data_IF_871314739131
#
_entry.id   IF_871314739131
#
_cell.length_a   1.000
_cell.length_b   1.000
_cell.length_c   1.000
_cell.angle_alpha   90.00
_cell.angle_beta   90.00
_cell.angle_gamma   90.00
#
_symmetry.space_group_name_H-M   'P 1'
#
loop_
_entity.id
_entity.type
_entity.pdbx_description
1 polymer ?
#
# COMPACT_ATOMS: atom_id res chain seq x y z
N UNK A 1 11.57 9.43 17.26
CA UNK A 1 11.64 9.86 15.76
C UNK A 1 11.19 8.41 14.98
N UNK A 2 9.89 9.10 14.15
CA UNK A 2 9.78 8.02 13.57
C UNK A 2 10.21 7.32 12.60
N UNK A 3 10.85 5.77 12.17
CA UNK A 3 11.44 5.24 11.60
C UNK A 3 10.74 4.20 10.58
N UNK A 4 11.04 4.15 8.83
CA UNK A 4 11.08 2.85 8.29
C UNK A 4 11.81 1.83 9.11
N UNK A 5 11.12 0.40 9.49
CA UNK A 5 11.65 -0.55 9.67
C UNK A 5 11.65 -1.46 8.91
N UNK A 6 12.17 -2.09 7.47
CA UNK A 6 12.64 -2.07 6.96
C UNK A 6 12.54 -4.12 7.38
N UNK A 7 12.65 -4.30 8.19
CA UNK A 7 13.09 -5.58 8.77
C UNK A 7 13.87 -7.02 7.92
N UNK A 8 14.81 -6.38 7.14
CA UNK A 8 15.65 -7.40 6.46
C UNK A 8 15.05 -7.70 4.82
N UNK A 9 13.67 -6.21 4.80
CA UNK A 9 13.47 -6.40 3.02
C UNK A 9 13.83 -5.64 2.37
N UNK A 10 13.86 -5.82 1.10
CA UNK A 10 14.61 -4.96 0.24
C UNK A 10 13.35 -3.90 -0.13
N UNK A 11 12.85 -2.68 -0.76
CA UNK A 11 11.81 -2.30 -1.34
C UNK A 11 12.89 -1.00 -2.63
N UNK A 12 13.08 -1.50 -4.00
CA UNK A 12 13.94 -1.08 -4.48
C UNK A 12 13.07 0.70 -5.64
N UNK A 13 11.55 -0.11 -5.40
CA UNK A 13 11.00 1.06 -6.32
C UNK A 13 11.19 2.45 -5.25
N UNK A 14 11.47 3.52 -6.30
CA UNK A 14 12.07 4.78 -5.14
C UNK A 14 10.64 5.64 -4.67
N UNK A 15 9.61 5.30 -5.02
CA UNK A 15 7.99 5.77 -5.42
C UNK A 15 7.34 5.08 -4.08
N UNK A 16 7.64 4.37 -3.95
CA UNK A 16 6.98 3.65 -2.82
C UNK A 16 7.87 3.27 -1.49
N UNK A 17 9.25 4.07 -1.77
CA UNK A 17 9.91 4.44 -0.32
C UNK A 17 9.60 5.47 -0.01
N UNK A 18 9.40 6.63 -1.02
CA UNK A 18 8.51 7.71 -0.35
C UNK A 18 7.66 8.26 -0.17
N UNK A 19 6.49 6.98 -0.53
CA UNK A 19 5.26 6.95 0.29
C UNK A 19 5.43 6.19 1.36
N UNK A 20 6.07 5.09 1.58
CA UNK A 20 6.41 4.76 3.18
C UNK A 20 6.76 5.97 3.98
N UNK A 21 7.81 6.73 4.02
CA UNK A 21 8.61 7.71 4.49
C UNK A 21 7.04 8.69 4.37
N UNK A 22 6.35 9.26 3.47
CA UNK A 22 5.02 10.16 3.57
C UNK A 22 4.42 9.56 4.81
N UNK A 23 4.08 8.66 4.98
CA UNK A 23 3.27 7.42 6.09
C UNK A 23 3.57 7.14 7.31
N UNK A 24 4.93 7.42 7.29
CA UNK A 24 5.86 7.47 8.57
C UNK A 24 5.65 8.86 9.05
N UNK A 25 5.91 9.91 8.37
CA UNK A 25 6.07 11.62 9.12
C UNK A 25 4.81 11.63 9.47
N UNK A 26 3.72 11.38 8.35
CA UNK A 26 1.78 11.86 8.62
C UNK A 26 1.74 11.34 9.80
N UNK A 27 2.04 9.87 9.81
CA UNK A 27 1.71 9.23 11.51
C UNK A 27 2.23 9.44 12.62
N UNK A 28 3.39 10.17 12.44
CA UNK A 28 4.47 10.37 13.55
C UNK A 28 4.90 8.88 14.23
N UNK A 29 4.75 7.73 13.63
CA UNK A 29 5.16 6.62 13.83
C UNK A 29 5.94 5.75 13.12
N UNK A 30 6.26 4.17 13.43
CA UNK A 30 7.31 3.90 13.50
C UNK A 30 6.32 2.94 11.89
N UNK A 31 6.82 2.64 10.70
CA UNK A 31 6.13 1.74 9.55
C UNK A 31 7.31 1.04 9.68
N UNK A 32 6.74 -0.38 9.91
CA UNK A 32 7.64 -2.07 9.79
C UNK A 32 6.89 -2.29 8.47
N UNK A 33 8.07 -2.48 7.84
CA UNK A 33 7.71 -3.24 6.57
C UNK A 33 7.64 -5.10 6.48
N UNK A 34 6.90 -5.28 6.32
CA UNK A 34 6.67 -7.12 6.25
C UNK A 34 7.26 -7.67 5.13
N UNK A 35 7.27 -7.10 3.58
CA UNK A 35 7.37 -7.48 2.60
C UNK A 35 7.93 -6.45 1.98
N UNK A 36 8.41 -6.53 0.89
CA UNK A 36 9.06 -6.01 -0.42
C UNK A 36 9.12 -6.64 -1.54
N UNK A 37 10.38 -6.69 -1.83
CA UNK A 37 10.74 -6.97 -3.30
C UNK A 37 10.74 -8.67 -3.61
N UNK A 38 10.05 -9.27 -4.59
CA UNK A 38 10.19 -10.82 -4.49
C UNK A 38 10.59 -11.39 -5.38
N UNK A 39 11.29 -12.29 -5.36
CA UNK A 39 11.40 -12.88 -6.69
C UNK A 39 10.39 -14.45 -7.27
N UNK A 40 9.61 -14.74 -6.16
CA UNK A 40 8.44 -16.33 -5.99
C UNK A 40 7.36 -15.58 -5.62
N UNK A 41 6.72 -16.22 -6.36
CA UNK A 41 5.11 -16.47 -5.99
C UNK A 41 4.83 -17.09 -4.42
N UNK A 42 4.35 -16.41 -2.80
CA UNK A 42 4.53 -17.19 -1.84
C UNK A 42 2.96 -17.73 -2.50
N UNK A 43 2.74 -18.81 -1.30
CA UNK A 43 1.17 -19.42 -1.44
C UNK A 43 0.13 -18.17 -1.26
N UNK A 44 -1.09 -18.60 -2.00
CA UNK A 44 -2.28 -17.85 -2.01
C UNK A 44 -1.67 -16.43 -2.58
N UNK A 45 -0.49 -15.82 -3.14
CA UNK A 45 -0.29 -15.29 -3.62
C UNK A 45 -0.04 -14.93 -5.25
N UNK A 46 -0.42 -13.65 -5.98
CA UNK A 46 -0.60 -14.01 -7.61
C UNK A 46 0.27 -13.92 -8.17
N UNK A 47 0.66 -14.40 -9.51
CA UNK A 47 1.87 -14.61 -10.35
C UNK A 47 1.56 -12.85 -10.95
N UNK A 48 0.77 -12.11 -11.13
CA UNK A 48 1.10 -10.79 -11.66
C UNK A 48 1.35 -9.52 -10.22
N UNK A 49 1.40 -10.41 -9.15
CA UNK A 49 1.85 -9.02 -8.01
C UNK A 49 2.93 -7.93 -8.52
N UNK A 50 2.86 -6.94 -7.68
CA UNK A 50 3.44 -5.99 -7.85
C UNK A 50 4.61 -6.21 -7.20
N UNK A 51 4.98 -6.81 -6.08
CA UNK A 51 6.58 -7.31 -5.74
C UNK A 51 7.15 -8.67 -6.87
N UNK A 52 6.40 -9.00 -7.75
CA UNK A 52 7.40 -9.30 -8.78
C UNK A 52 8.32 -8.28 -9.41
N UNK A 53 7.79 -7.51 -9.29
CA UNK A 53 8.01 -6.23 -10.43
C UNK A 53 8.47 -5.50 -9.63
N UNK A 54 8.96 -5.56 -8.27
CA UNK A 54 9.35 -4.55 -7.22
C UNK A 54 9.40 -3.06 -7.32
N UNK A 55 8.03 -3.52 -7.58
CA UNK A 55 6.96 -1.79 -6.80
C UNK A 55 5.97 -2.14 -5.94
N UNK A 56 6.41 -2.85 -4.92
CA UNK A 56 5.15 -2.91 -3.78
C UNK A 56 5.65 -2.94 -2.68
N UNK A 57 5.17 -2.73 -1.61
CA UNK A 57 5.69 -3.31 -0.32
C UNK A 57 4.56 -3.60 0.22
N UNK A 58 4.28 -4.56 1.51
CA UNK A 58 3.39 -5.21 2.70
C UNK A 58 3.95 -4.29 3.80
N UNK A 59 3.09 -3.27 4.80
CA UNK A 59 3.70 -2.85 5.98
C UNK A 59 2.22 -3.25 7.02
N UNK A 60 2.73 -2.48 8.60
CA UNK A 60 1.93 -2.02 8.94
C UNK A 60 2.79 -0.51 9.96
N UNK A 61 1.37 -0.20 10.85
CA UNK A 61 2.04 1.12 11.21
C UNK A 61 2.01 1.18 12.97
N UNK A 62 2.96 1.56 13.80
CA UNK A 62 2.78 1.34 14.98
C UNK A 62 1.96 2.12 15.82
N UNK A 63 1.39 1.25 16.57
CA UNK A 63 -0.09 1.94 17.70
C UNK A 63 -1.61 2.48 16.63
N UNK A 64 -1.40 1.54 15.18
CA UNK A 64 -2.24 1.71 14.13
C UNK A 64 -2.82 0.63 13.85
N UNK A 65 -4.22 0.41 13.64
CA UNK A 65 -4.73 -1.02 13.35
C UNK A 65 -4.66 -0.62 11.55
N UNK A 66 -4.31 -1.69 11.09
CA UNK A 66 -4.59 -1.57 9.60
C UNK A 66 -5.86 -1.15 9.01
N UNK A 67 -7.27 -0.73 9.64
CA UNK A 67 -8.18 -0.18 8.81
C UNK A 67 -8.46 1.39 8.77
N UNK A 68 -7.65 1.45 10.32
CA UNK A 68 -7.21 2.94 10.61
C UNK A 68 -6.19 3.49 9.64
N UNK A 69 -5.37 3.19 9.45
CA UNK A 69 -4.30 3.60 8.51
C UNK A 69 -4.76 3.68 7.12
N UNK A 70 -5.43 2.43 6.31
CA UNK A 70 -6.28 2.36 5.11
C UNK A 70 -6.97 3.45 4.90
N UNK A 71 -8.26 3.82 6.28
CA UNK A 71 -8.65 5.25 5.75
C UNK A 71 -8.18 6.38 5.48
N UNK A 72 -7.38 6.44 6.36
CA UNK A 72 -6.12 7.58 6.58
C UNK A 72 -5.38 8.01 5.15
N UNK A 73 -5.23 7.13 4.82
CA UNK A 73 -4.16 6.56 3.11
C UNK A 73 -5.33 7.18 2.06
N UNK A 74 -6.86 6.69 2.47
CA UNK A 74 -7.68 7.13 1.49
C UNK A 74 -8.46 8.54 1.40
N UNK A 75 -8.42 9.02 2.58
CA UNK A 75 -8.87 10.49 2.99
C UNK A 75 -8.19 11.19 2.48
N UNK A 76 -6.82 11.09 2.41
CA UNK A 76 -5.81 12.22 2.63
C UNK A 76 -4.45 11.13 1.43
N UNK A 77 -5.08 10.88 0.73
CA UNK A 77 -4.33 9.95 -0.91
C UNK A 77 -3.51 11.42 -1.84
N UNK A 78 -3.76 12.47 -1.81
CA UNK A 78 -2.87 13.52 -1.94
C UNK A 78 -1.42 13.93 -1.33
N UNK A 79 -1.27 13.51 0.20
CA UNK A 79 -0.55 13.30 0.80
C UNK A 79 0.57 12.17 0.73
N UNK A 80 0.29 11.35 0.52
CA UNK A 80 1.39 10.09 0.48
C UNK A 80 1.38 9.75 -1.07
N UNK A 81 0.82 9.88 -1.67
CA UNK A 81 0.69 9.34 -3.49
C UNK A 81 1.23 11.01 -4.56
N UNK A 82 2.03 10.89 -5.44
CA UNK A 82 2.74 11.63 -6.18
C UNK A 82 1.56 11.71 -7.10
N UNK A 83 0.82 12.80 -7.79
CA UNK A 83 0.22 12.43 -8.82
C UNK A 83 1.52 12.40 -10.11
N UNK A 84 0.91 11.89 -11.23
CA UNK A 84 1.93 11.30 -12.39
C UNK A 84 1.89 9.83 -12.66
N UNK A 85 1.59 9.37 -11.16
CA UNK A 85 1.73 7.91 -10.79
C UNK A 85 0.08 7.41 -10.94
N UNK A 86 -0.03 6.32 -10.79
CA UNK A 86 -1.11 4.98 -10.57
C UNK A 86 -0.14 4.54 -9.59
N UNK A 87 -1.18 4.00 -8.53
CA UNK A 87 -1.08 3.57 -7.34
C UNK A 87 -2.53 2.64 -7.20
N UNK A 88 -1.93 1.18 -6.43
CA UNK A 88 -2.93 0.36 -5.62
C UNK A 88 -2.42 0.07 -4.11
N UNK A 89 -3.54 0.33 -3.06
CA UNK A 89 -3.73 0.26 -1.69
C UNK A 89 -4.52 -0.75 -1.34
N UNK A 90 -3.95 -2.05 -0.90
CA UNK A 90 -5.10 -2.88 -0.33
C UNK A 90 -4.93 -3.06 1.13
N UNK A 91 -6.25 -3.46 1.63
CA UNK A 91 -6.03 -3.06 3.41
C UNK A 91 -6.24 -5.12 3.00
N UNK A 92 -5.28 -6.21 3.75
CA UNK A 92 -5.62 -7.46 3.70
C UNK A 92 -5.73 -7.58 5.46
N UNK A 93 -6.92 -8.05 5.68
CA UNK A 93 -7.61 -8.24 6.93
C UNK A 93 -7.51 -9.66 7.13
N UNK A 94 -8.01 -10.10 8.64
CA UNK A 94 -7.67 -11.35 9.09
C UNK A 94 -8.07 -12.81 8.19
N UNK A 95 -9.29 -12.35 6.97
CA UNK A 95 -9.44 -13.49 6.13
C UNK A 95 -8.76 -13.47 5.00
N UNK A 96 -7.82 -12.92 4.84
CA UNK A 96 -7.07 -13.20 3.70
C UNK A 96 -5.98 -14.39 2.94
N UNK A 97 -5.95 -14.82 1.83
CA UNK A 97 -5.44 -15.49 1.74
C UNK A 97 -3.83 -15.28 1.43
N UNK A 98 -3.17 -14.59 1.51
CA UNK A 98 -2.28 -13.73 1.99
C UNK A 98 -1.54 -14.49 3.32
N UNK A 99 -0.35 -13.82 3.31
CA UNK A 99 0.66 -14.00 4.83
C UNK A 99 0.64 -13.55 5.94
N UNK A 100 -1.33 -13.18 6.32
CA UNK A 100 -1.85 -12.49 6.99
C UNK A 100 -2.29 -11.52 7.01
N UNK A 101 -2.93 -10.13 8.23
CA UNK A 101 -3.12 -8.72 7.50
C UNK A 101 -2.14 -8.15 7.50
N UNK A 102 -2.23 -6.90 6.55
CA UNK A 102 -1.44 -6.30 6.28
C UNK A 102 -1.93 -4.72 5.55
N UNK A 103 -1.28 -3.74 5.59
CA UNK A 103 -1.53 -2.86 4.09
C UNK A 103 -0.49 -2.94 3.10
N UNK A 104 -1.08 -3.42 2.28
CA UNK A 104 0.08 -3.92 0.85
C UNK A 104 -0.25 -2.16 0.13
N UNK A 105 0.72 -1.66 -0.43
CA UNK A 105 1.12 -0.42 -1.36
C UNK A 105 2.01 -0.72 -2.55
N UNK A 106 1.45 -0.48 -3.89
CA UNK A 106 2.24 -0.66 -4.83
C UNK A 106 1.45 0.31 -6.45
N UNK A 107 2.99 0.61 -7.13
CA UNK A 107 3.10 1.68 -8.41
C UNK A 107 2.68 0.88 -9.61
N UNK A 108 1.14 0.66 -10.06
CA UNK A 108 0.88 0.28 -11.15
C UNK A 108 1.87 0.60 -12.41
N UNK A 109 2.34 2.22 -12.02
CA UNK A 109 2.87 2.53 -13.58
C UNK A 109 2.79 4.37 -13.09
N UNK A 110 3.15 4.80 -14.21
CA UNK A 110 3.58 6.22 -14.67
C UNK A 110 2.23 6.44 -15.57
N UNK A 111 1.83 7.37 -15.83
CA UNK A 111 0.66 7.93 -16.70
C UNK A 111 1.00 8.89 -17.59
N UNK A 112 1.91 10.10 -17.07
CA UNK A 112 2.47 11.28 -18.07
C UNK A 112 1.12 12.20 -17.62
N UNK A 113 0.18 11.65 -16.91
CA UNK A 113 -0.72 12.73 -16.77
C UNK A 113 -1.76 12.73 -14.84
N UNK A 114 -2.67 13.27 -14.80
CA UNK A 114 -3.21 12.96 -13.52
C UNK A 114 -2.91 11.36 -12.98
N UNK A 115 -2.65 11.28 -11.86
CA UNK A 115 -2.49 9.60 -11.49
C UNK A 115 -3.97 9.16 -10.77
N UNK A 116 -3.81 7.99 -10.51
CA UNK A 116 -4.71 7.80 -9.66
C UNK A 116 -4.77 6.53 -8.84
N UNK A 117 -5.29 6.58 -7.42
CA UNK A 117 -4.66 5.28 -6.12
C UNK A 117 -6.50 4.83 -6.21
N UNK A 118 -5.83 3.09 -6.58
CA UNK A 118 -7.18 2.12 -6.71
C UNK A 118 -7.57 1.54 -5.14
N UNK A 119 -8.12 2.02 -4.51
CA UNK A 119 -8.25 1.69 -2.67
C UNK A 119 -9.01 -0.09 -2.78
N UNK A 120 -8.68 -0.86 -2.26
CA UNK A 120 -9.12 -2.24 -2.02
C UNK A 120 -9.37 -2.61 -0.86
N UNK A 121 -10.03 -3.66 -0.09
CA UNK A 121 -10.46 -4.22 0.65
C UNK A 121 -10.19 -5.94 0.63
N UNK A 122 -9.57 -6.84 0.75
CA UNK A 122 -10.04 -8.16 0.83
C UNK A 122 -9.27 -8.56 2.70
N UNK A 123 -10.20 -9.80 3.06
CA UNK A 123 -10.13 -10.37 3.76
C UNK A 123 -10.50 -9.86 5.47
N UNK A 124 -11.19 -8.62 4.92
CA UNK A 124 -11.63 -7.84 6.42
C UNK A 124 -12.83 -8.25 6.73
N UNK A 125 -13.58 -8.87 6.26
CA UNK A 125 -14.90 -9.80 6.81
C UNK A 125 -14.91 -11.11 6.30
N UNK A 126 -15.46 -12.19 6.64
CA UNK A 126 -15.63 -13.57 6.70
C UNK A 126 -16.64 -13.23 5.19
N UNK A 127 -16.98 -12.52 4.57
CA UNK A 127 -18.00 -12.49 3.01
C UNK A 127 -16.83 -11.42 1.94
N UNK A 128 -15.84 -11.29 2.42
CA UNK A 128 -15.08 -11.03 1.57
C UNK A 128 -13.28 -11.60 2.14
N UNK A 129 -13.02 -13.35 1.52
CA UNK A 129 -12.44 -14.02 2.17
C UNK A 129 -11.13 -14.01 0.57
N UNK A 130 -10.41 -14.40 0.73
CA UNK A 130 -9.46 -15.01 -0.43
C UNK A 130 -9.35 -14.35 -1.74
N UNK A 131 -9.12 -13.17 -2.02
CA UNK A 131 -8.70 -13.27 -3.75
C UNK A 131 -10.06 -12.62 -4.35
N UNK A 132 -11.40 -12.31 -3.71
CA UNK A 132 -12.33 -11.18 -3.91
C UNK A 132 -11.67 -9.67 -3.34
N UNK A 133 -10.88 -9.13 -4.19
CA UNK A 133 -10.41 -7.72 -4.18
C UNK A 133 -11.70 -6.95 -4.11
N UNK A 134 -12.24 -6.40 -2.89
CA UNK A 134 -13.56 -5.58 -3.05
C UNK A 134 -13.05 -4.00 -3.42
N UNK A 135 -13.15 -3.64 -4.75
CA UNK A 135 -12.88 -2.46 -4.71
C UNK A 135 -13.70 -1.12 -4.33
N UNK A 136 -13.11 -0.63 -3.34
CA UNK A 136 -13.87 0.78 -2.93
C UNK A 136 -13.81 1.96 -3.84
N UNK A 137 -12.89 2.57 -4.19
CA UNK A 137 -12.65 3.59 -4.60
C UNK A 137 -11.75 3.80 -5.72
N UNK A 138 -11.56 4.36 -6.92
CA UNK A 138 -10.22 5.40 -7.68
C UNK A 138 -10.36 6.71 -7.39
N UNK A 139 -9.44 6.93 -6.44
CA UNK A 139 -9.38 8.09 -6.34
C UNK A 139 -8.32 9.18 -7.26
N UNK A 140 -8.54 10.31 -7.76
CA UNK A 140 -8.02 10.82 -8.79
C UNK A 140 -6.60 11.60 -7.95
N UNK A 141 -5.48 11.79 -8.50
CA UNK A 141 -4.68 12.42 -7.61
C UNK A 141 -4.28 13.84 -8.62
N UNK A 142 -5.20 14.56 -8.41
CA UNK A 142 -5.17 15.76 -8.61
C UNK A 142 -3.71 16.69 -8.27
N UNK A 143 -3.31 17.56 -8.77
CA UNK A 143 -2.16 18.36 -7.99
C UNK A 143 -3.15 19.53 -7.35
N UNK A 144 -3.39 19.46 -6.06
CA UNK A 144 -3.44 19.84 -5.09
C UNK A 144 -2.12 21.09 -5.94
N UNK A 145 -2.63 22.82 -5.79
CA UNK A 145 -1.90 23.51 -5.86
C UNK A 145 -1.05 23.60 -4.67
N UNK A 146 0.52 24.22 -4.84
CA UNK A 146 1.08 24.05 -4.28
C UNK A 146 0.92 25.85 -3.06
N UNK A 147 0.57 25.44 -1.69
CA UNK A 147 0.32 26.60 -0.51
C UNK A 147 1.42 27.47 -0.66
#
# INVERSE_FOLDING_TARGET
MATINFNGKTVSDTEIKNVLQAICDFFEADVNVTSGDRNYVPPGGSPTSMHLKNRAADFHVSGYDDGTVYMYLKVFASAFFASGNNYEVIWHGIHTNTTGPHIHVARLGSTGEWGTVKFMREGTTSSNVGGSKNRDIDLPLIAVPAR
#
